data_IF_027483850696
#
_entry.id   IF_027483850696
#
_cell.length_a   1.000
_cell.length_b   1.000
_cell.length_c   1.000
_cell.angle_alpha   90.00
_cell.angle_beta   90.00
_cell.angle_gamma   90.00
#
_symmetry.space_group_name_H-M   'P 1'
#
loop_
_entity.id
_entity.type
_entity.pdbx_description
1 polymer ?
#
# COMPACT_ATOMS: atom_id res chain seq x y z
N UNK A 1 -14.86 -1.86 10.70
CA UNK A 1 -14.50 -2.13 9.71
C UNK A 1 -12.70 -2.08 10.35
N UNK A 2 -12.12 -3.60 10.45
CA UNK A 2 -10.41 -3.76 10.32
C UNK A 2 -9.65 -3.46 9.05
N UNK A 3 -8.82 -2.48 9.43
CA UNK A 3 -8.06 -2.25 7.91
C UNK A 3 -6.55 -2.96 8.63
N UNK A 4 -6.14 -3.27 7.75
CA UNK A 4 -4.51 -3.75 7.78
C UNK A 4 -3.80 -2.61 6.77
N UNK A 5 -2.59 -2.02 7.06
CA UNK A 5 -1.77 -1.27 6.18
C UNK A 5 -0.09 -2.21 6.27
N UNK A 6 0.28 -1.82 5.45
CA UNK A 6 1.77 -2.81 5.43
C UNK A 6 2.54 -1.77 4.34
N UNK A 7 3.72 -1.54 5.12
CA UNK A 7 5.47 -0.69 4.39
C UNK A 7 5.93 -1.98 4.24
N UNK A 8 6.91 -1.93 3.50
CA UNK A 8 8.58 -2.31 3.68
C UNK A 8 9.54 -1.49 4.39
N UNK A 9 10.33 -2.72 4.62
CA UNK A 9 11.66 -2.11 5.09
C UNK A 9 12.70 -1.25 3.82
N UNK A 10 14.06 -0.55 4.14
CA UNK A 10 14.89 -0.14 3.26
C UNK A 10 15.24 -0.92 2.74
N UNK A 11 15.00 -0.59 1.36
CA UNK A 11 15.78 -2.02 -0.06
C UNK A 11 16.93 -1.61 -0.47
N UNK A 12 17.65 -0.57 -1.02
CA UNK A 12 19.16 -0.41 -1.42
C UNK A 12 19.81 0.17 -1.15
N UNK A 13 21.14 -0.01 -0.52
CA UNK A 13 22.03 0.56 0.24
C UNK A 13 21.75 2.20 0.05
N UNK A 14 21.82 2.89 -0.82
CA UNK A 14 21.69 4.48 -0.23
C UNK A 14 20.25 5.06 0.15
N UNK A 15 19.40 3.91 0.38
CA UNK A 15 17.81 4.24 1.06
C UNK A 15 18.12 4.43 2.71
N UNK A 16 17.64 5.40 2.84
CA UNK A 16 18.26 5.55 4.64
C UNK A 16 16.67 5.39 5.26
N UNK A 17 15.48 5.32 4.50
CA UNK A 17 13.84 4.82 5.01
C UNK A 17 13.50 4.20 3.91
N UNK A 18 12.22 4.21 3.95
CA UNK A 18 11.08 4.07 3.32
C UNK A 18 10.00 4.83 2.95
N UNK A 19 9.91 5.42 1.74
CA UNK A 19 8.79 6.59 2.14
C UNK A 19 7.21 6.16 2.59
N UNK A 20 6.91 4.34 1.93
CA UNK A 20 5.40 3.75 2.63
C UNK A 20 5.55 3.54 4.17
N UNK A 21 7.02 3.61 4.65
CA UNK A 21 6.91 3.33 6.46
C UNK A 21 6.81 4.28 6.91
N UNK A 22 7.57 5.52 6.55
CA UNK A 22 7.24 6.96 6.90
C UNK A 22 6.06 7.49 7.23
N UNK A 23 5.38 7.50 5.97
CA UNK A 23 3.65 7.64 5.65
C UNK A 23 2.93 6.73 6.91
N UNK A 24 3.91 5.42 6.99
CA UNK A 24 2.94 5.16 7.95
C UNK A 24 2.86 5.64 9.83
N UNK A 25 4.24 5.95 9.58
CA UNK A 25 4.72 5.94 10.90
C UNK A 25 4.09 7.31 11.31
N UNK A 26 3.65 8.52 10.40
CA UNK A 26 2.89 9.87 10.58
C UNK A 26 1.18 9.64 11.04
N UNK A 27 0.77 8.71 10.58
CA UNK A 27 -0.54 8.77 10.90
C UNK A 27 -1.03 7.70 11.80
N UNK A 28 0.25 7.00 12.21
CA UNK A 28 -0.18 5.81 13.00
C UNK A 28 -1.56 6.25 14.53
N UNK A 29 -0.03 7.23 14.73
CA UNK A 29 -0.99 8.06 16.30
C UNK A 29 -2.34 8.43 16.25
N UNK A 30 -2.57 9.55 15.11
CA UNK A 30 -3.66 9.47 14.89
C UNK A 30 -5.51 7.68 14.21
N UNK A 31 -4.17 7.00 14.16
CA UNK A 31 -5.28 5.86 13.84
C UNK A 31 -4.67 4.86 15.44
N UNK A 32 -3.93 4.92 16.18
CA UNK A 32 -3.78 3.65 16.83
C UNK A 32 -4.87 2.70 16.83
N UNK A 33 -5.89 2.68 17.56
CA UNK A 33 -6.79 2.21 17.59
C UNK A 33 -7.98 1.71 16.67
N UNK A 34 -7.49 1.91 15.37
CA UNK A 34 -8.47 1.67 14.56
C UNK A 34 -8.27 1.29 13.23
N UNK A 35 -6.89 1.37 13.17
CA UNK A 35 -6.23 0.30 11.94
C UNK A 35 -5.19 -0.41 12.55
N UNK A 36 -4.80 -1.38 11.94
CA UNK A 36 -3.43 -2.56 12.43
C UNK A 36 -2.08 -1.84 11.36
N UNK A 37 -1.30 -1.94 11.72
CA UNK A 37 -0.05 -1.89 11.18
C UNK A 37 0.94 -2.82 11.37
N UNK A 38 1.11 -3.58 9.85
CA UNK A 38 2.08 -4.24 9.64
C UNK A 38 3.65 -3.65 8.82
N UNK A 39 4.35 -2.94 9.26
CA UNK A 39 5.64 -2.12 9.63
C UNK A 39 6.70 -3.30 8.95
N UNK A 40 7.41 -2.39 8.12
CA UNK A 40 8.58 -3.40 7.88
C UNK A 40 8.60 -4.37 7.07
N UNK A 41 8.05 -4.74 6.27
CA UNK A 41 8.03 -5.99 5.68
C UNK A 41 9.46 -6.54 4.71
N UNK A 42 10.06 -7.66 5.15
CA UNK A 42 11.45 -7.25 3.93
C UNK A 42 11.13 -7.90 3.02
N UNK A 43 12.27 -6.84 1.98
CA UNK A 43 12.00 -6.68 0.66
C UNK A 43 12.38 -8.21 -0.11
N UNK A 44 11.26 -9.62 0.34
CA UNK A 44 11.64 -10.69 -0.12
C UNK A 44 10.20 -11.08 -0.19
N UNK A 45 9.60 -11.23 -1.40
CA UNK A 45 8.39 -11.49 -1.61
C UNK A 45 7.55 -12.93 -0.99
N UNK A 46 8.59 -13.89 -0.82
CA UNK A 46 7.41 -14.87 -0.59
C UNK A 46 7.26 -14.76 1.45
N UNK A 47 8.46 -14.52 1.98
CA UNK A 47 8.61 -13.81 3.33
C UNK A 47 7.44 -12.61 3.21
N UNK A 48 6.91 -11.36 2.57
CA UNK A 48 6.26 -10.83 2.59
C UNK A 48 4.98 -11.74 3.04
N UNK A 49 4.39 -11.75 1.31
CA UNK A 49 3.12 -12.54 1.69
C UNK A 49 2.87 -13.70 2.96
N UNK A 50 4.23 -14.34 3.33
CA UNK A 50 3.54 -14.80 4.51
C UNK A 50 3.05 -14.11 5.29
N UNK A 51 4.14 -13.11 6.18
CA UNK A 51 3.74 -11.80 6.94
C UNK A 51 2.10 -11.50 6.60
N UNK A 52 1.82 -10.96 5.71
CA UNK A 52 0.55 -9.91 5.33
C UNK A 52 -0.62 -11.46 5.43
N UNK A 53 -0.46 -12.33 4.56
CA UNK A 53 -1.60 -13.00 5.17
C UNK A 53 -1.64 -13.82 6.59
N UNK A 54 -0.59 -14.10 7.28
CA UNK A 54 -1.20 -14.07 8.57
C UNK A 54 -1.60 -13.32 9.59
N UNK A 55 -0.98 -12.28 8.91
CA UNK A 55 -1.49 -11.11 9.84
C UNK A 55 -2.96 -10.81 9.60
N UNK A 56 -3.80 -11.44 7.98
CA UNK A 56 -4.51 -10.94 8.02
C UNK A 56 -5.97 -12.19 8.59
N UNK A 57 -5.27 -13.20 8.69
CA UNK A 57 -5.61 -14.55 9.24
C UNK A 57 -6.16 -14.24 10.85
N UNK A 58 -4.93 -13.96 11.83
CA UNK A 58 -5.06 -13.44 12.79
C UNK A 58 -5.94 -12.37 13.34
N UNK A 59 -5.67 -11.48 12.17
CA UNK A 59 -6.33 -10.50 13.06
C UNK A 59 -8.03 -10.46 12.55
N UNK A 60 -8.24 -11.07 11.22
CA UNK A 60 -9.79 -11.11 10.45
C UNK A 60 -9.84 -9.77 9.91
N UNK A 61 -8.94 -9.32 9.13
CA UNK A 61 -8.98 -8.04 8.47
C UNK A 61 -10.29 -7.82 7.49
N UNK A 62 -11.10 -6.72 7.34
CA UNK A 62 -12.10 -6.48 6.38
C UNK A 62 -11.22 -6.03 4.62
N UNK A 63 -10.64 -5.18 5.34
CA UNK A 63 -9.46 -4.39 4.41
C UNK A 63 -8.25 -4.36 4.75
N UNK A 64 -7.15 -4.65 3.46
CA UNK A 64 -5.59 -4.86 3.31
C UNK A 64 -5.35 -3.43 1.99
N UNK A 65 -4.37 -2.28 2.87
CA UNK A 65 -4.16 -1.83 1.74
C UNK A 65 -2.17 -1.83 1.81
N UNK A 66 -1.63 -2.28 1.12
CA UNK A 66 -0.18 -2.28 1.24
C UNK A 66 0.28 -1.25 -0.02
N UNK A 67 1.24 -0.73 0.82
CA UNK A 67 1.97 0.22 0.85
C UNK A 67 3.19 -0.09 0.22
N UNK A 68 3.99 0.41 -0.69
CA UNK A 68 5.26 0.43 -1.19
C UNK A 68 5.91 1.50 -1.79
N UNK A 69 7.36 1.64 -1.54
CA UNK A 69 8.09 3.73 -2.11
C UNK A 69 8.65 2.79 -3.82
N UNK A 70 7.73 3.85 -4.39
CA UNK A 70 7.98 3.96 -5.62
C UNK A 70 8.88 5.80 -5.71
N UNK A 71 10.55 5.34 -5.95
CA UNK A 71 11.57 6.30 -6.02
C UNK A 71 10.97 7.41 -7.53
N UNK A 72 10.73 7.17 -8.30
CA UNK A 72 10.07 7.47 -10.02
C UNK A 72 8.80 7.83 -9.61
N UNK A 73 8.48 8.20 -9.18
CA UNK A 73 7.10 8.82 -9.13
C UNK A 73 6.73 10.01 -7.78
N UNK A 74 5.97 10.90 -8.43
CA UNK A 74 5.75 11.89 -7.86
C UNK A 74 4.57 12.45 -7.01
N UNK A 75 3.73 11.22 -7.32
CA UNK A 75 2.22 11.10 -6.58
C UNK A 75 2.10 9.91 -5.98
N UNK A 76 0.99 9.91 -5.03
CA UNK A 76 0.66 8.17 -4.29
C UNK A 76 -0.11 7.86 -5.95
N UNK A 77 -0.15 6.19 -6.38
CA UNK A 77 -0.22 5.71 -7.11
C UNK A 77 -0.80 4.50 -6.84
N UNK A 78 -2.59 4.33 -6.71
CA UNK A 78 -2.99 3.36 -6.86
C UNK A 78 -3.08 2.31 -7.83
N UNK A 79 -3.21 1.20 -7.26
CA UNK A 79 -2.55 -0.21 -8.43
C UNK A 79 -3.75 -0.98 -9.04
N UNK A 80 -4.33 -0.61 -10.11
CA UNK A 80 -5.59 -0.78 -10.63
C UNK A 80 -5.73 -2.95 -10.77
N UNK A 81 -4.21 -3.23 -10.95
CA UNK A 81 -4.09 -4.89 -10.84
C UNK A 81 -2.71 -5.25 -10.57
N UNK A 82 -2.72 -6.20 -10.18
CA UNK A 82 -1.49 -7.40 -9.51
C UNK A 82 -1.42 -8.55 -11.08
N UNK A 83 0.12 -8.63 -11.24
CA UNK A 83 0.22 -9.56 -11.96
C UNK A 83 1.14 -10.42 -11.70
N UNK A 84 1.12 -11.53 -11.97
CA UNK A 84 2.07 -13.23 -11.86
C UNK A 84 2.66 -12.80 -13.35
N UNK A 85 3.45 -13.75 -13.26
CA UNK A 85 4.25 -14.28 -14.63
C UNK A 85 2.68 -15.31 -15.73
N UNK A 86 1.73 -15.66 -15.44
CA UNK A 86 0.80 -16.41 -15.61
C UNK A 86 -0.88 -15.73 -15.77
N UNK A 87 -0.40 -14.96 -14.71
CA UNK A 87 -2.42 -14.57 -14.44
C UNK A 87 -2.24 -12.89 -13.84
N UNK A 88 -3.37 -12.26 -14.13
CA UNK A 88 -3.80 -10.80 -13.57
C UNK A 88 -5.10 -11.10 -13.37
N UNK A 89 -5.15 -10.24 -12.13
CA UNK A 89 -5.52 -10.08 -11.04
C UNK A 89 -6.45 -8.31 -11.19
N UNK A 90 -7.70 -7.92 -10.89
CA UNK A 90 -8.18 -6.31 -10.88
C UNK A 90 -8.48 -6.05 -9.27
N UNK A 91 -8.06 -4.81 -8.91
CA UNK A 91 -8.60 -4.56 -7.59
C UNK A 91 -10.45 -4.45 -7.96
N UNK A 92 -10.68 -5.12 -6.70
CA UNK A 92 -12.32 -4.50 -7.05
C UNK A 92 -12.85 -3.62 -6.44
N UNK A 93 -12.06 -2.84 -5.65
CA UNK A 93 -11.73 -1.34 -5.39
C UNK A 93 -12.60 -0.39 -6.47
N UNK A 94 -13.39 0.31 -6.12
CA UNK A 94 -13.49 1.79 -7.42
C UNK A 94 -12.76 2.74 -7.44
N UNK A 95 -11.92 2.50 -7.98
CA UNK A 95 -11.03 3.62 -8.19
C UNK A 95 -11.29 4.76 -9.10
N UNK A 96 -11.52 4.41 -9.73
CA UNK A 96 -11.82 6.02 -10.38
C UNK A 96 -13.16 6.65 -9.65
N UNK A 97 -14.09 6.80 -8.58
CA UNK A 97 -15.01 7.02 -7.49
C UNK A 97 -13.71 7.41 -6.88
N UNK A 98 -12.74 6.84 -6.44
CA UNK A 98 -11.60 7.46 -5.02
C UNK A 98 -11.13 8.32 -5.52
N UNK A 99 -10.58 8.08 -6.79
CA UNK A 99 -9.35 9.39 -7.39
C UNK A 99 -10.00 10.60 -7.73
N UNK A 100 -11.57 10.87 -7.97
CA UNK A 100 -12.48 12.02 -7.98
C UNK A 100 -12.24 12.79 -6.85
N UNK A 101 -11.49 12.19 -5.58
CA UNK A 101 -11.78 12.70 -4.36
C UNK A 101 -10.41 12.89 -4.01
N UNK A 102 -9.15 12.71 -4.89
CA UNK A 102 -7.72 12.78 -4.31
C UNK A 102 -7.38 13.70 -4.90
N UNK A 103 -6.52 14.67 -4.13
CA UNK A 103 -6.19 16.05 -5.55
C UNK A 103 -4.46 15.86 -5.93
N UNK A 104 -3.74 14.40 -5.53
CA UNK A 104 -2.27 14.26 -6.11
C UNK A 104 -2.17 13.03 -5.88
N UNK A 105 -2.94 12.29 -6.25
CA UNK A 105 -3.15 10.72 -6.81
C UNK A 105 -3.40 10.45 -7.88
N UNK A 106 -2.86 8.81 -8.70
CA UNK A 106 -3.16 8.21 -10.09
C UNK A 106 -3.86 7.28 -9.97
N UNK A 107 -4.48 6.41 -11.10
CA UNK A 107 -4.65 5.10 -10.95
C UNK A 107 -3.23 4.46 -12.02
N UNK A 108 -3.15 3.52 -11.54
CA UNK A 108 -1.61 2.81 -12.02
C UNK A 108 -2.14 1.35 -12.43
N UNK A 109 -1.58 0.99 -13.92
CA UNK A 109 -1.81 -0.71 -14.12
C UNK A 109 -0.75 -1.35 -13.70
N UNK A 110 0.43 -0.72 -13.18
CA UNK A 110 1.81 -1.39 -13.15
C UNK A 110 2.15 -1.45 -11.99
N UNK A 111 2.71 -1.97 -10.56
CA UNK A 111 2.75 -2.09 -9.34
C UNK A 111 4.25 -2.69 -9.62
N UNK A 112 5.31 -2.95 -10.86
CA UNK A 112 6.02 -2.99 -10.46
C UNK A 112 6.43 -3.92 -11.13
N UNK A 113 7.70 -4.85 -11.35
CA UNK A 113 8.44 -6.07 -11.47
C UNK A 113 9.24 -6.59 -10.52
N UNK A 114 8.95 -6.15 -9.19
CA UNK A 114 9.66 -6.66 -8.40
C UNK A 114 8.92 -7.25 -7.16
N UNK A 115 8.75 -7.08 -5.61
CA UNK A 115 8.49 -7.59 -4.71
C UNK A 115 7.13 -6.96 -4.55
N UNK A 116 6.83 -5.72 -5.31
CA UNK A 116 5.78 -4.80 -4.87
C UNK A 116 4.53 -6.07 -5.30
N UNK A 117 4.18 -6.01 -7.02
CA UNK A 117 3.65 -6.64 -8.09
C UNK A 117 3.60 -7.76 -7.22
N UNK A 118 4.39 -8.99 -7.40
CA UNK A 118 4.24 -10.52 -6.87
C UNK A 118 3.48 -10.29 -5.04
N UNK A 119 3.70 -9.87 -4.19
CA UNK A 119 2.82 -8.98 -3.00
C UNK A 119 1.61 -8.79 -3.01
N UNK A 120 1.49 -7.91 -4.07
CA UNK A 120 0.25 -7.59 -4.31
C UNK A 120 -0.61 -8.19 -4.91
N UNK A 121 0.09 -9.36 -5.75
CA UNK A 121 -0.71 -10.56 -6.54
C UNK A 121 -1.37 -11.56 -5.57
N UNK A 122 -0.45 -12.35 -4.49
CA UNK A 122 -0.57 -12.99 -3.71
C UNK A 122 -1.28 -12.65 -2.34
N UNK A 123 -1.57 -11.94 -2.23
CA UNK A 123 -2.57 -10.82 -0.90
C UNK A 123 -3.48 -10.30 -1.43
N UNK A 124 -4.20 -10.23 -2.94
CA UNK A 124 -5.44 -9.96 -3.72
C UNK A 124 -5.99 -10.95 -4.20
N UNK A 125 -5.38 -12.03 -4.28
CA UNK A 125 -5.75 -13.61 -4.77
C UNK A 125 -6.32 -13.80 -3.23
N UNK A 126 -5.72 -13.93 -2.02
CA UNK A 126 -5.77 -14.33 -0.61
C UNK A 126 -7.36 -13.68 -0.20
N UNK A 127 -6.73 -12.24 -0.32
CA UNK A 127 -8.23 -11.44 0.11
C UNK A 127 -8.79 -10.40 -0.63
N UNK A 128 -9.70 -10.70 -1.59
CA UNK A 128 -9.90 -10.02 -2.49
C UNK A 128 -10.33 -7.88 -2.57
N UNK A 129 -10.69 -7.81 -1.02
CA UNK A 129 -10.58 -6.36 -0.80
C UNK A 129 -9.22 -5.59 -0.31
N UNK A 130 -8.61 -6.02 -1.41
CA UNK A 130 -6.82 -5.63 -1.13
C UNK A 130 -6.43 -4.36 -1.68
N UNK A 131 -5.92 -3.34 -2.00
CA UNK A 131 -5.31 -2.12 -2.82
C UNK A 131 -3.70 -1.94 -2.46
N UNK A 132 -3.05 -1.94 -3.43
CA UNK A 132 -1.90 -1.67 -3.07
C UNK A 132 -1.16 -0.12 -3.54
N UNK A 133 -0.85 0.62 -3.05
CA UNK A 133 -0.15 1.98 -3.34
C UNK A 133 0.88 2.35 -2.99
N UNK A 134 1.87 2.93 -4.09
CA UNK A 134 3.01 2.92 -4.26
C UNK A 134 2.78 5.09 -3.86
N UNK A 135 3.49 5.33 -2.92
CA UNK A 135 4.29 6.19 -2.29
C UNK A 135 5.81 6.54 -2.87
N UNK A 136 5.74 7.53 -3.26
CA UNK A 136 6.62 8.34 -3.75
C UNK A 136 7.80 8.87 -2.26
N UNK A 137 8.88 9.57 -2.79
CA UNK A 137 9.82 10.13 -1.90
C UNK A 137 9.08 11.62 -1.60
N UNK A 138 9.05 11.52 -0.38
CA UNK A 138 8.65 12.31 0.38
C UNK A 138 9.58 13.42 0.92
N UNK A 139 9.35 14.49 0.81
CA UNK A 139 9.88 15.83 0.81
C UNK A 139 9.12 17.23 1.48
N UNK A 140 9.39 17.68 2.13
CA UNK A 140 8.50 18.92 3.02
C UNK A 140 7.75 19.36 2.44
N UNK A 141 7.73 19.41 0.54
CA UNK A 141 6.95 19.82 -0.07
C UNK A 141 5.82 19.15 -0.76
N UNK A 142 5.77 17.41 -0.30
CA UNK A 142 4.76 17.19 -1.38
C UNK A 142 3.82 16.36 0.20
N UNK A 143 4.82 16.07 1.10
CA UNK A 143 4.12 15.51 2.61
C UNK A 143 2.99 15.57 2.94
N UNK A 144 2.57 16.84 3.11
CA UNK A 144 1.26 17.45 3.99
C UNK A 144 0.19 16.89 3.11
N UNK A 145 0.28 16.68 1.40
CA UNK A 145 -0.90 16.62 0.19
C UNK A 145 -0.97 15.00 0.13
N UNK A 146 0.30 14.29 -0.08
CA UNK A 146 0.47 12.81 0.06
C UNK A 146 -0.55 12.34 1.31
N UNK A 147 0.13 12.72 2.44
CA UNK A 147 -0.12 12.11 3.57
C UNK A 147 -1.72 12.75 4.14
N UNK A 148 -2.62 13.71 3.43
CA UNK A 148 -3.91 14.18 2.96
C UNK A 148 -5.09 13.13 2.25
N UNK A 149 -4.37 12.80 1.18
CA UNK A 149 -5.10 11.79 -0.34
C UNK A 149 -4.83 10.50 0.60
N UNK A 150 -4.03 9.61 1.48
CA UNK A 150 -3.81 8.71 1.68
C UNK A 150 -4.59 8.28 2.93
N UNK A 151 -4.84 9.45 3.78
CA UNK A 151 -5.83 9.45 5.15
C UNK A 151 -7.41 9.53 4.02
N UNK A 152 -7.78 10.15 3.48
CA UNK A 152 -8.86 10.12 2.26
C UNK A 152 -8.85 8.76 1.70
N UNK A 153 -7.84 8.06 1.19
CA UNK A 153 -7.85 6.47 0.73
C UNK A 153 -8.56 5.83 1.52
N UNK A 154 -7.94 5.67 2.85
CA UNK A 154 -8.35 5.06 4.24
C UNK A 154 -9.76 5.20 4.82
N UNK A 155 -10.51 6.17 4.32
CA UNK A 155 -11.38 6.75 5.27
C UNK A 155 -12.55 6.45 4.14
N UNK A 156 -12.37 6.50 2.81
CA UNK A 156 -13.37 6.10 1.39
C UNK A 156 -13.47 4.49 1.32
N UNK A 157 -12.12 3.43 1.35
CA UNK A 157 -12.24 2.33 1.46
C UNK A 157 -12.95 1.59 2.07
N UNK A 158 -13.35 1.92 3.54
CA UNK A 158 -14.48 1.08 4.30
C UNK A 158 -15.83 1.01 3.77
#
# INVERSE_FOLDING_TARGET
MKILLTSFAPWLCHHWSNSSDDLLVSIQDNYAKKLLFLRQLPVNTHRASERVIKAIQDSKTDLVICCGMAESRYRLSLESQARSSTKKLLTPIPLLDLIKKLNYSYISDNAGQFVCEELYFQVLKYHPRSLFVHVPLLTDKNFTIIQRDFETIITLSR
#
